data_IF_959881891188
#
_entry.id   IF_959881891188
#
_cell.length_a   1.000
_cell.length_b   1.000
_cell.length_c   1.000
_cell.angle_alpha   90.00
_cell.angle_beta   90.00
_cell.angle_gamma   90.00
#
_symmetry.space_group_name_H-M   'P 1'
#
loop_
_entity.id
_entity.type
_entity.pdbx_description
1 polymer ?
#
# COMPACT_ATOMS: atom_id res chain seq x y z
N UNK A 1 -30.51 -17.47 -13.94
CA UNK A 1 -30.75 -16.19 -13.37
C UNK A 1 -29.42 -16.22 -11.32
N UNK A 2 -28.67 -15.65 -11.50
CA UNK A 2 -28.00 -15.30 -9.97
C UNK A 2 -28.06 -14.11 -9.73
N UNK A 3 -29.28 -13.62 -8.62
CA UNK A 3 -29.69 -12.41 -7.87
C UNK A 3 -28.18 -12.31 -7.28
N UNK A 4 -27.57 -11.40 -8.29
CA UNK A 4 -26.36 -10.46 -7.53
C UNK A 4 -27.06 -9.43 -6.14
N UNK A 5 -27.57 -9.64 -5.12
CA UNK A 5 -27.91 -8.87 -4.38
C UNK A 5 -26.54 -8.28 -3.46
N UNK A 6 -26.37 -6.72 -3.61
CA UNK A 6 -25.32 -5.52 -2.59
C UNK A 6 -24.09 -5.76 -3.07
N UNK A 7 -23.80 -4.73 -3.50
CA UNK A 7 -22.57 -3.94 -3.80
C UNK A 7 -21.51 -4.92 -3.20
N UNK A 8 -21.02 -5.86 -4.45
CA UNK A 8 -19.45 -6.29 -3.92
C UNK A 8 -18.49 -5.97 -3.19
N UNK A 9 -18.58 -5.98 -1.82
CA UNK A 9 -17.99 -5.59 -0.82
C UNK A 9 -16.41 -5.76 -1.18
N UNK A 10 -15.38 -5.30 -1.29
CA UNK A 10 -13.80 -5.54 -1.98
C UNK A 10 -13.56 -6.28 -0.71
N UNK A 11 -12.82 -7.43 -0.72
CA UNK A 11 -12.19 -7.81 0.93
C UNK A 11 -11.01 -7.65 0.94
N UNK A 12 -9.86 -7.03 -0.19
CA UNK A 12 -8.85 -6.66 -0.28
C UNK A 12 -8.41 -5.02 -0.69
N UNK A 13 -7.74 -4.34 0.14
CA UNK A 13 -7.44 -3.34 -0.69
C UNK A 13 -5.72 -3.36 -1.46
N UNK A 14 -5.43 -3.44 -2.18
CA UNK A 14 -3.89 -3.33 -2.34
C UNK A 14 -3.39 -1.86 -3.33
N UNK A 15 -2.64 -1.13 -2.48
CA UNK A 15 -2.26 0.05 -2.72
C UNK A 15 -0.58 0.08 -3.19
N UNK A 16 -0.07 0.33 -4.15
CA UNK A 16 1.15 -0.02 -4.34
C UNK A 16 1.80 1.17 -5.18
N UNK A 17 2.78 1.46 -5.88
CA UNK A 17 2.84 2.48 -6.95
C UNK A 17 4.41 1.73 -7.46
N UNK A 18 4.19 2.09 -8.80
CA UNK A 18 4.68 1.86 -10.00
C UNK A 18 4.69 0.99 -11.15
N UNK A 19 5.10 1.44 -12.21
CA UNK A 19 4.32 0.76 -13.55
C UNK A 19 5.17 -0.64 -13.51
N UNK A 20 6.10 -0.63 -13.16
CA UNK A 20 7.09 -1.98 -13.32
C UNK A 20 6.38 -3.26 -12.45
N UNK A 21 5.92 -2.44 -11.07
CA UNK A 21 5.32 -3.51 -10.67
C UNK A 21 4.13 -3.96 -10.68
N UNK A 22 3.07 -2.55 -11.48
CA UNK A 22 1.84 -3.26 -12.20
C UNK A 22 2.15 -4.07 -13.13
N UNK A 23 2.83 -4.16 -13.88
CA UNK A 23 2.87 -5.24 -15.14
C UNK A 23 3.94 -7.04 -14.86
N UNK A 24 4.05 -6.87 -13.52
CA UNK A 24 5.01 -8.25 -12.57
C UNK A 24 4.59 -8.77 -11.44
N UNK A 25 4.85 -8.63 -10.22
CA UNK A 25 4.26 -8.87 -9.74
C UNK A 25 2.95 -8.68 -8.99
N UNK A 26 2.39 -7.81 -9.61
CA UNK A 26 1.08 -7.12 -9.10
C UNK A 26 0.17 -7.50 -10.38
N UNK A 27 0.46 -8.24 -11.66
CA UNK A 27 -0.58 -8.51 -12.51
C UNK A 27 -0.36 -10.22 -12.09
N UNK A 28 0.86 -10.93 -11.59
CA UNK A 28 0.29 -12.22 -11.18
C UNK A 28 -0.82 -12.53 -9.81
N UNK A 29 -0.36 -11.16 -9.22
CA UNK A 29 -1.34 -11.81 -7.96
C UNK A 29 -2.83 -11.22 -7.60
N UNK A 30 -2.79 -10.46 -8.95
CA UNK A 30 -4.52 -9.86 -9.39
C UNK A 30 -5.09 -11.30 -10.09
N UNK A 31 -4.44 -12.04 -11.13
CA UNK A 31 -4.83 -13.17 -11.27
C UNK A 31 -4.62 -14.31 -10.47
N UNK A 32 -3.96 -14.55 -9.71
CA UNK A 32 -3.98 -15.38 -9.03
C UNK A 32 -5.36 -15.11 -7.48
N UNK A 33 -5.60 -13.92 -7.13
CA UNK A 33 -7.17 -13.33 -6.86
C UNK A 33 -8.08 -13.68 -7.12
N UNK A 34 -7.99 -13.48 -8.98
CA UNK A 34 -8.98 -13.27 -9.66
C UNK A 34 -9.56 -15.33 -9.65
N UNK A 35 -8.52 -16.10 -9.86
CA UNK A 35 -8.53 -17.14 -10.01
C UNK A 35 -9.20 -18.00 -8.91
N UNK A 36 -9.09 -17.58 -7.52
CA UNK A 36 -9.73 -17.81 -6.14
C UNK A 36 -10.91 -16.98 -5.68
N UNK A 37 -11.47 -16.36 -6.93
CA UNK A 37 -12.51 -15.72 -5.76
C UNK A 37 -12.33 -14.72 -5.13
N UNK A 38 -11.31 -13.70 -5.19
CA UNK A 38 -10.93 -12.74 -4.15
C UNK A 38 -11.00 -11.43 -4.68
N UNK A 39 -12.19 -10.80 -4.20
CA UNK A 39 -12.41 -9.30 -4.44
C UNK A 39 -11.54 -8.12 -4.30
N UNK A 40 -10.61 -7.82 -4.88
CA UNK A 40 -9.64 -6.63 -5.03
C UNK A 40 -10.02 -5.94 -5.66
N UNK A 41 -9.58 -4.10 -4.44
CA UNK A 41 -9.76 -3.23 -5.18
C UNK A 41 -8.28 -3.04 -5.75
N UNK A 42 -8.07 -2.31 -6.45
CA UNK A 42 -6.65 -1.92 -7.04
C UNK A 42 -6.54 -0.57 -7.23
N UNK A 43 -5.54 -0.08 -5.95
CA UNK A 43 -5.18 1.78 -6.23
C UNK A 43 -4.12 2.09 -7.60
N UNK A 44 -4.83 2.25 -8.63
CA UNK A 44 -4.35 2.66 -9.69
C UNK A 44 -3.67 3.68 -9.72
N UNK A 45 -2.63 4.45 -8.84
CA UNK A 45 -2.07 5.67 -8.64
C UNK A 45 -1.47 6.64 -9.71
N UNK A 46 -1.14 5.51 -10.55
CA UNK A 46 -0.78 6.45 -12.09
C UNK A 46 -1.30 6.95 -12.94
N UNK A 47 -3.01 6.70 -12.54
CA UNK A 47 -3.88 7.19 -13.65
C UNK A 47 -4.14 8.26 -12.70
N UNK A 48 -3.97 9.66 -12.21
CA UNK A 48 -4.09 10.52 -11.77
C UNK A 48 -5.78 10.97 -12.59
N UNK A 49 -6.93 10.73 -11.51
CA UNK A 49 -7.96 11.53 -11.75
C UNK A 49 -9.46 10.96 -10.51
N UNK A 50 -8.49 9.77 -9.66
CA UNK A 50 -9.84 9.43 -8.59
C UNK A 50 -10.11 10.32 -7.80
N UNK A 51 -11.34 10.53 -7.52
CA UNK A 51 -11.48 11.53 -6.27
C UNK A 51 -10.70 10.69 -4.90
N UNK A 52 -10.65 11.47 -4.07
CA UNK A 52 -9.77 10.94 -2.86
C UNK A 52 -11.24 10.03 -1.93
N UNK A 53 -12.24 11.08 -1.65
CA UNK A 53 -13.59 10.56 -1.28
C UNK A 53 -13.50 9.23 -1.44
N UNK A 54 -13.30 8.40 -2.41
CA UNK A 54 -14.14 7.52 -3.33
C UNK A 54 -12.91 6.44 -2.45
N UNK A 55 -11.64 6.51 -2.45
CA UNK A 55 -10.44 5.87 -2.32
C UNK A 55 -10.44 5.39 -0.47
N UNK A 56 -10.93 6.43 0.01
CA UNK A 56 -11.05 5.90 1.32
C UNK A 56 -12.23 5.67 2.04
N UNK A 57 -13.09 5.95 0.68
CA UNK A 57 -14.74 4.59 0.83
C UNK A 57 -14.22 3.26 0.94
N UNK A 58 -13.25 2.78 -0.35
CA UNK A 58 -12.48 1.68 -0.41
C UNK A 58 -12.12 1.27 0.79
N UNK A 59 -10.92 1.80 1.38
CA UNK A 59 -10.58 1.61 2.00
C UNK A 59 -11.57 1.37 3.38
N UNK A 60 -12.71 1.75 3.66
CA UNK A 60 -13.74 2.02 4.81
C UNK A 60 -14.59 0.24 4.44
N UNK A 61 -14.68 -0.10 3.29
CA UNK A 61 -15.26 -1.15 3.20
C UNK A 61 -14.25 -2.57 2.90
N UNK A 62 -12.91 -2.42 2.96
CA UNK A 62 -11.99 -3.57 2.88
C UNK A 62 -12.04 -3.90 4.50
N UNK A 63 -11.57 -5.56 4.06
CA UNK A 63 -11.29 -6.14 5.93
C UNK A 63 -9.45 -6.40 5.77
N UNK A 64 -8.92 -6.63 4.76
CA UNK A 64 -7.94 -6.94 4.31
C UNK A 64 -7.27 -5.76 3.53
N UNK A 65 -5.89 -4.86 4.06
CA UNK A 65 -4.96 -4.18 2.79
C UNK A 65 -3.80 -4.86 2.97
N UNK A 66 -3.12 -4.64 1.06
CA UNK A 66 -2.24 -5.48 1.19
C UNK A 66 -1.29 -4.10 0.48
N UNK A 67 -0.22 -3.54 1.18
CA UNK A 67 0.88 -2.57 0.94
C UNK A 67 2.21 -3.04 0.11
N UNK A 68 2.25 -2.40 -1.01
CA UNK A 68 3.42 -2.83 -1.72
C UNK A 68 4.55 -1.55 -1.38
N UNK A 69 5.44 -1.93 -0.22
CA UNK A 69 6.52 -1.29 -0.41
C UNK A 69 7.27 -1.65 -1.27
N UNK A 70 8.12 -0.03 -1.64
CA UNK A 70 8.85 -0.37 -3.15
C UNK A 70 9.89 1.52 -2.94
N UNK A 71 10.55 1.71 -3.62
CA UNK A 71 11.36 3.04 -3.20
C UNK A 71 10.31 4.13 -3.91
N UNK A 72 9.78 3.54 -5.64
CA UNK A 72 8.65 4.39 -6.03
C UNK A 72 7.45 5.06 -4.91
N UNK A 73 6.63 4.17 -3.94
CA UNK A 73 6.02 4.11 -3.05
C UNK A 73 6.18 5.65 -2.37
N UNK A 74 7.60 5.75 -1.72
CA UNK A 74 8.05 6.76 -1.46
C UNK A 74 7.94 8.34 -1.87
N UNK A 75 7.92 8.30 -2.83
CA UNK A 75 7.68 8.97 -4.07
C UNK A 75 6.17 9.86 -4.41
N UNK A 76 5.55 9.17 -3.65
CA UNK A 76 4.01 9.84 -3.68
C UNK A 76 3.43 10.15 -2.12
N UNK A 77 3.01 11.44 -2.18
CA UNK A 77 2.50 11.92 -0.54
C UNK A 77 0.77 11.04 -0.63
N UNK A 78 0.03 11.00 -1.88
CA UNK A 78 -1.23 10.09 -1.91
C UNK A 78 -0.47 8.69 -1.44
N UNK A 79 0.07 7.66 -1.55
CA UNK A 79 0.39 6.60 -0.98
C UNK A 79 0.60 6.94 0.29
N UNK A 80 0.87 7.95 0.81
CA UNK A 80 1.48 7.74 1.94
C UNK A 80 0.51 8.32 3.02
N UNK A 81 -0.61 9.45 2.41
CA UNK A 81 -1.39 9.78 3.06
C UNK A 81 -2.92 8.51 3.10
N UNK A 82 -2.34 7.44 1.82
CA UNK A 82 -3.19 5.90 2.13
C UNK A 82 -2.43 5.29 3.57
N UNK A 83 -1.35 5.47 3.66
CA UNK A 83 -0.89 4.66 4.28
C UNK A 83 -1.50 5.17 5.90
N UNK A 84 -0.91 6.11 6.35
CA UNK A 84 -1.50 7.13 7.20
C UNK A 84 -3.61 6.32 7.85
N UNK A 85 -4.32 6.65 6.61
CA UNK A 85 -5.65 6.63 6.67
C UNK A 85 -5.73 4.45 6.86
N UNK A 86 -4.70 3.85 6.84
CA UNK A 86 -4.86 2.24 6.87
C UNK A 86 -4.29 2.21 8.73
N UNK A 87 -3.61 2.83 8.68
CA UNK A 87 -2.75 3.19 10.20
C UNK A 87 -3.91 3.13 10.96
N UNK A 88 -4.82 4.19 10.91
CA UNK A 88 -5.94 4.65 11.55
C UNK A 88 -6.89 3.70 11.64
N UNK A 89 -7.03 2.53 11.23
CA UNK A 89 -7.66 1.84 10.96
C UNK A 89 -7.49 0.29 11.87
N UNK A 90 -6.11 0.01 11.24
CA UNK A 90 -5.43 -0.67 12.46
C UNK A 90 -5.92 -0.72 13.80
N UNK A 91 -5.53 0.75 14.02
CA UNK A 91 -5.46 1.69 15.62
C UNK A 91 -7.03 1.11 15.97
N UNK A 92 -8.14 1.35 15.60
CA UNK A 92 -9.41 0.66 15.43
C UNK A 92 -9.53 -1.03 15.16
N UNK A 93 -8.65 -1.49 15.11
CA UNK A 93 -9.03 -3.06 14.95
C UNK A 93 -9.78 -3.36 13.55
N UNK A 94 -10.37 -2.13 12.93
CA UNK A 94 -10.97 -1.94 11.48
C UNK A 94 -10.54 -2.85 10.25
N UNK A 95 -8.88 -3.60 10.48
CA UNK A 95 -8.58 -3.09 9.13
C UNK A 95 -7.54 -4.17 9.77
N UNK A 96 -6.90 -4.95 8.93
CA UNK A 96 -5.53 -6.03 9.14
C UNK A 96 -5.14 -5.39 7.78
N UNK A 97 -3.86 -5.31 7.84
CA UNK A 97 -2.55 -4.62 6.83
C UNK A 97 -1.58 -5.11 6.81
N UNK A 98 -0.85 -5.81 6.00
CA UNK A 98 0.08 -7.16 5.21
C UNK A 98 1.11 -6.60 4.58
N UNK A 99 2.10 -5.71 5.06
CA UNK A 99 3.25 -5.20 4.33
C UNK A 99 3.83 -6.34 3.55
N UNK A 100 3.89 -5.64 2.20
CA UNK A 100 4.70 -6.19 0.91
C UNK A 100 6.30 -5.18 0.75
N UNK A 101 7.49 -5.90 1.12
CA UNK A 101 8.47 -5.37 0.50
C UNK A 101 9.42 -5.83 -0.53
N UNK A 102 9.02 -4.57 -1.65
CA UNK A 102 9.50 -5.47 -2.74
C UNK A 102 10.39 -4.78 -3.16
N UNK A 103 11.77 -5.28 -3.00
CA UNK A 103 13.07 -4.40 -3.47
C UNK A 103 13.64 -3.33 -2.90
N UNK A 104 12.91 -3.57 -2.19
CA UNK A 104 13.46 -2.73 -0.38
C UNK A 104 13.28 -3.68 1.13
N UNK A 105 14.65 -3.14 1.76
CA UNK A 105 14.60 -3.50 3.04
C UNK A 105 13.51 -3.13 3.94
N UNK A 106 12.71 -3.79 4.83
CA UNK A 106 11.45 -3.36 5.73
C UNK A 106 12.65 -2.71 6.92
N UNK A 107 13.59 -2.99 7.09
CA UNK A 107 14.28 -1.96 8.46
C UNK A 107 14.56 -0.47 7.64
N UNK A 108 14.83 -0.04 6.08
CA UNK A 108 15.16 0.96 5.30
C UNK A 108 13.12 1.72 5.40
N UNK A 109 12.26 1.06 5.24
CA UNK A 109 11.05 1.79 5.33
C UNK A 109 10.25 1.98 6.53
N UNK A 110 10.68 1.02 7.78
CA UNK A 110 11.09 1.42 8.85
C UNK A 110 11.57 2.65 9.67
N UNK A 111 13.02 2.73 9.18
CA UNK A 111 13.59 3.65 9.55
C UNK A 111 13.68 5.04 8.83
N UNK A 112 13.03 4.84 7.19
CA UNK A 112 12.97 6.13 6.32
C UNK A 112 14.65 6.29 5.84
N UNK A 113 15.63 5.29 5.86
CA UNK A 113 16.74 5.17 5.45
C UNK A 113 16.99 4.36 3.82
N UNK A 114 18.36 4.20 3.22
CA UNK A 114 18.77 4.00 1.99
C UNK A 114 17.51 4.56 1.07
N UNK A 115 17.88 3.78 -0.02
CA UNK A 115 17.21 4.52 -1.46
C UNK A 115 15.76 4.60 -1.10
N UNK A 116 14.77 4.14 -0.19
CA UNK A 116 13.62 4.18 0.40
C UNK A 116 13.11 5.51 1.33
N UNK A 117 14.49 5.93 1.96
CA UNK A 117 14.35 7.03 3.00
C UNK A 117 15.06 7.85 2.47
N UNK A 118 15.70 8.49 1.16
CA UNK A 118 16.26 8.92 0.45
C UNK A 118 15.27 9.77 -0.83
N UNK A 119 13.66 8.88 -1.15
CA UNK A 119 13.12 9.52 -2.20
C UNK A 119 11.79 9.96 -0.67
N UNK A 120 11.72 9.35 0.27
CA UNK A 120 11.08 9.65 1.38
C UNK A 120 11.40 11.57 2.00
N UNK A 121 12.33 11.60 1.85
CA UNK A 121 13.05 13.04 2.69
C UNK A 121 12.53 14.39 1.43
N UNK A 122 13.40 13.44 0.05
CA UNK A 122 12.92 14.61 -0.81
C UNK A 122 11.62 14.21 -1.29
N UNK A 123 10.59 13.67 -1.05
CA UNK A 123 8.91 14.11 -0.99
C UNK A 123 8.90 14.85 0.17
N UNK A 124 9.48 14.87 1.51
CA UNK A 124 9.27 15.72 3.13
C UNK A 124 9.57 16.80 2.33
N UNK A 125 10.67 17.49 1.80
CA UNK A 125 11.13 18.71 1.37
C UNK A 125 9.52 19.75 1.32
N UNK A 126 8.89 19.10 0.44
CA UNK A 126 7.82 20.05 -0.20
C UNK A 126 6.32 19.89 0.44
N UNK A 127 6.13 19.19 1.88
CA UNK A 127 5.33 18.70 2.66
C UNK A 127 5.35 19.57 4.33
N UNK A 128 3.95 19.36 4.59
CA UNK A 128 3.90 19.89 6.32
C UNK A 128 5.12 19.58 7.16
N UNK A 129 4.79 19.27 8.54
CA UNK A 129 5.73 18.99 9.35
C UNK A 129 4.46 18.36 10.08
N UNK A 130 3.21 18.14 10.00
CA UNK A 130 2.17 17.73 10.49
C UNK A 130 1.95 16.39 9.86
N UNK A 131 2.37 16.63 8.76
CA UNK A 131 1.91 15.69 7.43
C UNK A 131 3.40 14.36 7.79
N UNK A 132 4.42 14.81 7.65
CA UNK A 132 5.36 14.47 7.92
C UNK A 132 5.83 13.08 8.57
N UNK A 133 5.25 14.15 10.20
CA UNK A 133 5.11 13.17 11.34
C UNK A 133 4.18 11.53 11.14
N UNK A 134 3.20 11.98 10.61
CA UNK A 134 1.77 11.45 10.43
C UNK A 134 2.49 10.20 9.28
N UNK A 135 3.16 10.52 8.58
CA UNK A 135 3.64 9.59 7.69
C UNK A 135 4.70 8.42 8.30
N UNK A 136 5.33 9.05 9.06
CA UNK A 136 6.53 8.42 9.56
C UNK A 136 5.66 7.11 10.65
N UNK A 137 4.91 7.74 11.49
CA UNK A 137 4.85 6.93 12.39
C UNK A 137 3.68 5.79 11.66
N UNK A 138 3.31 6.04 10.45
CA UNK A 138 2.34 5.21 9.71
C UNK A 138 3.54 3.52 8.79
N UNK A 139 4.27 4.47 8.47
CA UNK A 139 5.86 3.63 8.08
C UNK A 139 6.52 3.09 9.22
N UNK A 140 6.18 3.55 10.19
CA UNK A 140 7.02 2.38 11.54
C UNK A 140 6.03 1.43 11.88
N UNK A 141 4.50 1.85 12.42
CA UNK A 141 3.68 0.99 12.91
C UNK A 141 3.52 0.00 11.82
N UNK A 142 3.25 0.18 10.39
CA UNK A 142 2.58 -0.87 9.57
C UNK A 142 3.48 -1.67 8.96
N UNK A 143 5.17 -0.97 9.01
CA UNK A 143 5.92 -2.16 8.76
C UNK A 143 6.63 -2.69 9.85
N UNK A 144 6.16 -2.49 11.05
CA UNK A 144 6.34 -3.17 12.28
C UNK A 144 5.47 -4.62 12.73
N UNK A 145 4.63 -4.66 11.32
CA UNK A 145 3.74 -6.21 10.92
C UNK A 145 4.21 -7.09 10.32
N UNK A 146 4.03 -8.29 10.80
CA UNK A 146 4.58 -9.49 9.97
C UNK A 146 4.26 -8.96 8.58
N UNK A 147 5.45 -9.48 7.74
CA UNK A 147 5.48 -9.03 6.08
C UNK A 147 5.97 -10.00 5.49
N UNK A 148 5.60 -10.03 4.15
CA UNK A 148 6.70 -10.71 3.14
C UNK A 148 7.50 -10.09 2.66
N UNK A 149 9.03 -10.33 2.17
CA UNK A 149 9.65 -9.60 1.38
C UNK A 149 10.35 -10.45 -0.10
N UNK A 150 10.48 -9.74 -1.01
CA UNK A 150 10.25 -10.03 -1.95
C UNK A 150 11.89 -9.73 -3.04
N UNK A 151 13.00 -9.85 -2.76
CA UNK A 151 14.42 -9.58 -3.61
C UNK A 151 14.44 -10.64 -4.09
N UNK A 152 15.81 -10.19 -5.23
CA UNK A 152 16.20 -10.74 -6.23
C UNK A 152 17.25 -11.89 -5.19
N UNK A 153 16.85 -13.28 -5.87
CA UNK A 153 17.67 -14.21 -5.33
C UNK A 153 19.37 -13.45 -6.08
N UNK A 154 19.97 -13.22 -5.16
CA UNK A 154 21.62 -13.38 -5.55
C UNK A 154 21.73 -14.72 -5.02
N UNK A 155 22.76 -14.97 -5.76
CA UNK A 155 23.17 -16.54 -6.01
C UNK A 155 24.69 -15.73 -5.65
N UNK A 156 25.03 -16.20 -4.80
CA UNK A 156 26.16 -16.21 -4.00
C UNK A 156 27.09 -17.46 -3.68
#
# INVERSE_FOLDING_TARGET
MKISSLAEVHQVFLSFRGDQLRYSFVSHLLDAFERHGILCFVDKDELRGQNMTNLFVRIKESKIALVIFSTRYAESSWCMDELVMMKKRVDKGKLQVIPIFYKVRATDVRGQTGEFGDKFWELAKTSRGYQIMQWKEALECISNKMGLSLGDKRVS
#
